data_IF_059675490960
#
_entry.id   IF_059675490960
#
_cell.length_a   1.000
_cell.length_b   1.000
_cell.length_c   1.000
_cell.angle_alpha   90.00
_cell.angle_beta   90.00
_cell.angle_gamma   90.00
#
_symmetry.space_group_name_H-M   'P 1'
#
loop_
_entity.id
_entity.type
_entity.pdbx_description
1 polymer ?
#
# COMPACT_ATOMS: atom_id res chain seq x y z
N UNK A 1 -60.77 13.57 -1.63
CA UNK A 1 -62.02 12.22 -1.72
C UNK A 1 -60.84 11.26 -0.28
N UNK A 2 -61.19 11.72 0.60
CA UNK A 2 -61.32 10.76 1.72
C UNK A 2 -59.45 10.37 2.71
N UNK A 3 -59.09 10.70 3.38
CA UNK A 3 -58.11 10.50 4.18
C UNK A 3 -58.51 9.36 5.05
N UNK A 4 -57.56 8.28 5.01
CA UNK A 4 -57.58 7.32 6.36
C UNK A 4 -57.03 7.03 7.76
N UNK A 5 -57.35 7.64 8.78
CA UNK A 5 -56.52 7.64 9.77
C UNK A 5 -56.00 6.35 10.59
N UNK A 6 -55.14 6.29 10.52
CA UNK A 6 -54.40 4.91 11.62
C UNK A 6 -54.59 5.50 12.88
N UNK A 7 -54.99 5.06 13.71
CA UNK A 7 -55.12 5.08 15.72
C UNK A 7 -53.45 4.51 15.85
N UNK A 8 -52.77 5.50 16.55
CA UNK A 8 -51.56 5.36 17.82
C UNK A 8 -52.60 4.47 19.17
N UNK A 9 -52.36 3.09 19.22
CA UNK A 9 -52.53 2.31 20.25
C UNK A 9 -51.68 3.19 21.25
N UNK A 10 -52.45 3.73 22.55
CA UNK A 10 -52.01 4.06 23.61
C UNK A 10 -52.15 2.87 24.51
N UNK A 11 -51.36 2.17 24.73
CA UNK A 11 -51.49 1.05 26.01
C UNK A 11 -49.88 0.11 25.81
N UNK A 12 -48.96 0.72 26.82
CA UNK A 12 -47.98 -0.14 27.16
C UNK A 12 -47.30 0.91 28.21
N UNK A 13 -47.80 1.11 29.19
CA UNK A 13 -47.23 1.99 30.35
C UNK A 13 -47.76 1.33 31.50
N UNK A 14 -47.50 0.56 32.02
CA UNK A 14 -47.81 0.15 32.79
C UNK A 14 -47.01 -1.71 33.24
N UNK A 15 -45.98 -1.49 33.72
CA UNK A 15 -45.21 -2.64 34.57
C UNK A 15 -43.38 -2.82 34.94
N UNK A 16 -43.19 -1.60 35.74
CA UNK A 16 -42.51 -1.54 36.79
C UNK A 16 -42.49 -1.69 37.74
N UNK A 17 -42.51 -2.95 38.53
CA UNK A 17 -42.27 -3.70 39.70
C UNK A 17 -40.75 -3.47 40.51
N UNK A 18 -40.65 -3.04 42.08
CA UNK A 18 -39.72 -2.94 42.12
C UNK A 18 -38.83 -3.73 42.77
N UNK A 19 -37.38 -3.33 42.84
CA UNK A 19 -35.93 -3.96 43.26
C UNK A 19 -36.28 -5.02 44.19
N UNK A 20 -36.21 -6.15 44.09
CA UNK A 20 -35.81 -7.22 44.76
C UNK A 20 -34.41 -7.24 45.33
N UNK A 21 -33.94 -7.34 46.13
CA UNK A 21 -32.52 -7.78 46.84
C UNK A 21 -32.16 -8.58 46.78
N UNK A 22 -31.00 -8.90 45.73
CA UNK A 22 -30.51 -10.16 45.81
C UNK A 22 -28.92 -10.70 46.91
N UNK A 23 -29.65 -11.28 48.27
CA UNK A 23 -28.40 -11.70 48.66
C UNK A 23 -27.34 -11.90 48.15
N UNK A 24 -26.12 -11.21 48.54
CA UNK A 24 -24.62 -11.51 48.36
C UNK A 24 -24.46 -13.14 48.82
N UNK A 25 -24.56 -14.35 47.89
CA UNK A 25 -24.04 -15.24 47.69
C UNK A 25 -22.57 -15.16 47.44
N UNK A 26 -21.51 -14.61 48.46
CA UNK A 26 -20.14 -14.97 48.76
C UNK A 26 -19.57 -16.78 47.95
N UNK A 27 -19.73 -16.18 46.38
CA UNK A 27 -18.86 -17.81 46.32
C UNK A 27 -17.57 -16.97 45.91
N UNK A 28 -16.98 -17.70 46.60
CA UNK A 28 -15.55 -17.84 46.63
C UNK A 28 -15.00 -19.08 45.42
N UNK A 29 -14.75 -17.96 44.01
CA UNK A 29 -14.28 -18.80 43.17
C UNK A 29 -12.85 -20.13 43.56
N UNK A 30 -12.76 -20.90 42.99
CA UNK A 30 -11.66 -21.90 43.32
C UNK A 30 -10.81 -21.55 42.91
N UNK A 31 -9.12 -21.62 44.04
CA UNK A 31 -7.94 -20.98 43.15
C UNK A 31 -7.32 -21.65 41.67
N UNK A 32 -7.24 -20.69 41.01
CA UNK A 32 -6.69 -20.72 40.30
C UNK A 32 -5.46 -21.54 39.67
N UNK A 33 -5.48 -22.73 39.23
CA UNK A 33 -4.40 -23.49 38.82
C UNK A 33 -3.09 -22.71 38.64
N UNK A 34 -1.39 -23.19 38.87
CA UNK A 34 -0.48 -22.73 38.58
C UNK A 34 -0.19 -22.29 37.01
N UNK A 35 -1.05 -22.69 36.06
CA UNK A 35 -0.74 -22.87 34.39
C UNK A 35 -1.39 -21.26 34.17
N UNK A 36 -2.69 -21.64 35.30
CA UNK A 36 -4.01 -20.00 34.72
C UNK A 36 -3.45 -19.09 35.30
N UNK A 37 -2.44 -19.21 36.52
CA UNK A 37 -2.02 -17.76 37.09
C UNK A 37 -1.17 -17.47 36.61
N UNK A 38 -0.42 -18.50 35.78
CA UNK A 38 1.05 -18.00 34.89
C UNK A 38 0.57 -17.07 33.70
N UNK A 39 -0.65 -17.68 33.14
CA UNK A 39 -1.11 -17.04 31.76
C UNK A 39 -1.88 -15.50 32.48
N UNK A 40 -2.49 -15.62 33.34
CA UNK A 40 -3.29 -14.20 34.20
C UNK A 40 -2.16 -12.95 34.10
N UNK A 41 -0.75 -13.72 35.04
CA UNK A 41 0.43 -12.95 35.26
C UNK A 41 0.97 -12.21 33.99
N UNK A 42 1.09 -12.94 33.24
CA UNK A 42 1.26 -13.01 31.19
C UNK A 42 0.44 -11.95 31.13
N UNK A 43 -0.89 -11.79 31.23
CA UNK A 43 -1.85 -11.27 30.37
C UNK A 43 -1.77 -9.79 31.14
N UNK A 44 -1.59 -9.25 32.86
CA UNK A 44 -1.46 -8.58 33.74
C UNK A 44 -0.35 -7.65 33.12
N UNK A 45 0.67 -8.41 32.73
CA UNK A 45 2.06 -7.63 32.34
C UNK A 45 2.31 -7.10 31.10
N UNK A 46 0.81 -6.91 30.35
CA UNK A 46 0.84 -6.28 28.80
C UNK A 46 0.32 -4.89 29.02
N UNK A 47 0.19 -4.28 30.06
CA UNK A 47 -0.54 -3.21 30.39
C UNK A 47 0.45 -1.65 31.23
N UNK A 48 1.49 -1.56 31.42
CA UNK A 48 2.21 -0.90 31.69
C UNK A 48 2.48 -0.29 30.48
N UNK A 49 1.43 1.26 29.74
CA UNK A 49 1.61 2.03 29.63
C UNK A 49 2.12 3.35 29.89
N UNK A 50 3.22 3.35 30.59
CA UNK A 50 3.88 4.61 30.72
C UNK A 50 5.35 4.77 30.43
N UNK A 51 5.50 4.99 29.39
CA UNK A 51 6.91 4.83 29.35
C UNK A 51 7.28 5.78 28.64
N UNK A 52 8.85 5.72 28.60
CA UNK A 52 10.04 5.85 27.47
C UNK A 52 9.74 5.97 25.99
N UNK A 53 9.83 6.98 25.35
CA UNK A 53 9.52 6.65 23.70
C UNK A 53 10.61 6.23 23.24
N UNK A 54 11.75 5.49 23.72
CA UNK A 54 12.83 4.79 23.47
C UNK A 54 12.32 3.37 23.03
N UNK A 55 11.22 3.14 24.14
CA UNK A 55 10.99 1.83 24.10
C UNK A 55 9.53 1.36 23.25
N UNK A 56 9.09 2.04 22.31
CA UNK A 56 8.02 2.25 21.23
C UNK A 56 8.60 1.01 20.09
N UNK A 57 7.30 0.27 20.63
CA UNK A 57 7.46 -1.35 18.99
C UNK A 57 7.03 -0.77 18.13
N UNK A 58 8.03 -1.02 17.51
CA UNK A 58 7.73 -0.97 15.62
C UNK A 58 6.57 -2.15 15.18
N UNK A 59 5.01 -1.83 14.41
CA UNK A 59 4.12 -2.99 14.43
C UNK A 59 3.89 -1.98 12.52
N UNK A 60 2.81 -3.67 12.50
CA UNK A 60 2.50 -3.65 10.81
C UNK A 60 1.00 -4.04 10.91
N UNK A 61 0.15 -2.96 10.72
CA UNK A 61 -0.93 -3.29 10.26
C UNK A 61 -1.72 -3.35 8.73
N UNK A 62 -2.70 -4.62 8.26
CA UNK A 62 -2.79 -4.48 6.81
C UNK A 62 -4.52 -4.50 6.80
N UNK A 63 -5.24 -4.13 6.14
CA UNK A 63 -6.45 -4.67 5.64
C UNK A 63 -7.24 -4.52 4.25
N UNK A 64 -8.02 -4.86 4.09
CA UNK A 64 -8.55 -5.35 2.15
C UNK A 64 -8.73 -7.05 2.05
N UNK A 65 -8.23 -6.66 1.13
CA UNK A 65 -8.52 -8.28 0.46
C UNK A 65 -7.64 -9.05 1.06
N UNK A 66 -8.27 -10.29 1.71
CA UNK A 66 -7.13 -10.97 2.43
C UNK A 66 -7.41 -12.51 1.47
N UNK A 67 -8.73 -12.54 0.64
CA UNK A 67 -8.46 -14.09 -0.27
C UNK A 67 -7.36 -14.28 -0.87
N UNK A 68 -6.31 -13.12 -1.53
CA UNK A 68 -5.11 -14.14 -1.82
C UNK A 68 -4.05 -14.07 -0.97
N UNK A 69 -4.13 -13.82 -0.04
CA UNK A 69 -2.97 -14.01 1.39
C UNK A 69 -2.36 -13.24 1.58
N UNK A 70 -2.57 -11.89 0.93
CA UNK A 70 -1.38 -10.50 1.38
C UNK A 70 -1.39 -9.97 2.71
N UNK A 71 -2.30 -9.81 2.78
CA UNK A 71 -2.54 -9.61 4.24
C UNK A 71 -1.23 -10.32 5.46
N UNK A 72 -0.98 -11.60 5.19
CA UNK A 72 0.16 -12.09 5.31
C UNK A 72 -0.94 -12.51 7.15
N UNK A 73 -2.54 -13.04 7.17
CA UNK A 73 -2.60 -13.48 8.62
C UNK A 73 -3.35 -14.75 8.31
N UNK A 74 -2.72 -16.30 8.34
CA UNK A 74 -2.91 -17.01 8.28
C UNK A 74 -4.24 -17.66 8.48
N UNK A 75 -4.78 -17.38 9.95
CA UNK A 75 -5.69 -17.59 10.38
C UNK A 75 -6.98 -16.87 9.65
N UNK A 76 -6.99 -15.97 8.53
CA UNK A 76 -7.92 -15.70 8.21
C UNK A 76 -8.60 -17.00 6.50
N UNK A 77 -7.07 -17.30 6.48
CA UNK A 77 -8.14 -18.16 5.14
C UNK A 77 -7.74 -19.67 5.73
N UNK A 78 -7.19 -20.36 6.75
CA UNK A 78 -7.32 -21.70 7.34
C UNK A 78 -7.41 -21.24 9.08
N UNK A 79 -8.43 -20.98 9.06
CA UNK A 79 -8.90 -20.81 10.30
C UNK A 79 -9.31 -21.72 11.33
N UNK A 80 -9.48 -21.62 12.29
CA UNK A 80 -9.47 -23.20 13.52
C UNK A 80 -10.76 -23.74 13.50
N UNK A 81 -11.32 -25.05 13.23
CA UNK A 81 -12.14 -26.00 13.06
C UNK A 81 -13.70 -25.39 13.50
N UNK A 82 -14.41 -25.22 13.14
CA UNK A 82 -15.97 -24.27 13.31
C UNK A 82 -15.76 -22.92 13.24
N UNK A 83 -14.64 -22.27 12.54
CA UNK A 83 -14.78 -20.94 12.05
C UNK A 83 -15.31 -20.67 10.43
N UNK A 84 -15.13 -20.00 9.86
CA UNK A 84 -15.53 -19.72 8.67
C UNK A 84 -14.07 -18.87 8.04
N UNK A 85 -14.25 -19.14 6.67
CA UNK A 85 -12.52 -17.91 6.32
C UNK A 85 -12.89 -16.51 6.07
N UNK A 86 -12.32 -15.58 6.50
CA UNK A 86 -12.31 -14.46 6.43
C UNK A 86 -11.73 -13.86 5.03
N UNK A 87 -12.40 -13.38 4.13
CA UNK A 87 -11.90 -12.92 2.56
C UNK A 87 -11.79 -11.39 2.54
N UNK A 88 -12.49 -10.67 3.52
CA UNK A 88 -12.53 -9.16 3.88
C UNK A 88 -11.98 -8.66 4.99
N UNK A 89 -10.73 -7.94 4.63
CA UNK A 89 -10.74 -7.32 6.24
C UNK A 89 -10.83 -5.88 6.23
N UNK A 90 -12.16 -5.54 7.12
CA UNK A 90 -12.27 -3.98 7.31
C UNK A 90 -12.09 -3.21 8.31
N UNK A 91 -11.15 -3.62 8.98
CA UNK A 91 -10.30 -3.02 9.98
C UNK A 91 -8.96 -3.22 10.08
N UNK A 92 -7.97 -2.26 10.14
CA UNK A 92 -6.26 -2.70 10.62
C UNK A 92 -5.99 -3.60 11.49
N UNK A 93 -5.81 -4.68 10.89
CA UNK A 93 -5.07 -6.30 11.33
C UNK A 93 -3.87 -6.01 11.87
N UNK A 94 -3.28 -6.48 12.58
CA UNK A 94 -1.91 -6.55 13.35
C UNK A 94 -1.39 -7.41 12.40
N UNK A 95 -0.02 -7.88 11.57
CA UNK A 95 0.74 -8.70 11.26
C UNK A 95 1.46 -9.62 12.12
N UNK A 96 0.32 -10.12 13.17
CA UNK A 96 1.52 -10.79 14.13
C UNK A 96 2.73 -11.58 13.74
N UNK A 97 3.16 -12.28 12.85
CA UNK A 97 4.26 -12.90 12.39
C UNK A 97 5.16 -12.48 12.84
N UNK A 98 5.28 -10.41 12.50
CA UNK A 98 6.36 -9.80 12.38
C UNK A 98 6.93 -9.55 13.94
N UNK A 99 6.06 -9.76 14.81
CA UNK A 99 6.34 -9.49 16.52
C UNK A 99 6.83 -11.13 16.71
N UNK A 100 5.97 -12.02 16.81
CA UNK A 100 6.25 -13.28 17.06
C UNK A 100 7.83 -13.60 16.37
N UNK A 101 8.53 -12.94 15.27
CA UNK A 101 9.70 -13.28 14.40
C UNK A 101 10.60 -12.72 15.09
N UNK A 102 10.44 -11.43 16.02
CA UNK A 102 11.10 -10.46 16.47
C UNK A 102 11.81 -9.49 15.27
N UNK A 103 10.94 -9.27 13.90
CA UNK A 103 11.52 -8.45 12.80
C UNK A 103 11.00 -7.15 12.69
N UNK A 104 12.34 -6.48 13.09
CA UNK A 104 11.79 -4.70 12.35
C UNK A 104 11.54 -4.77 10.88
N UNK A 105 10.08 -4.18 10.39
CA UNK A 105 10.06 -3.85 8.52
C UNK A 105 10.46 -2.36 8.62
N UNK A 106 11.30 -1.97 8.05
CA UNK A 106 11.62 -0.87 7.56
C UNK A 106 10.92 -0.39 6.10
N UNK A 107 10.33 -1.04 5.02
CA UNK A 107 10.07 -1.01 3.74
C UNK A 107 8.65 -2.06 3.29
N UNK A 108 8.04 -1.86 2.93
CA UNK A 108 7.06 -2.57 2.23
C UNK A 108 6.20 -2.30 1.12
N UNK A 109 6.49 -3.24 -0.08
CA UNK A 109 6.03 -2.77 -1.38
C UNK A 109 4.62 -4.07 -1.53
N UNK A 110 3.77 -3.44 -1.96
CA UNK A 110 2.39 -4.16 -1.99
C UNK A 110 1.98 -4.01 -3.42
N UNK A 111 2.11 -4.96 -4.48
CA UNK A 111 1.32 -5.51 -5.55
C UNK A 111 -0.08 -5.98 -5.63
N UNK A 112 -0.21 -6.63 -7.06
CA UNK A 112 -1.34 -7.50 -7.13
C UNK A 112 -2.50 -8.37 -6.45
N UNK A 113 -2.47 -7.80 -4.96
CA UNK A 113 -2.92 -9.07 -3.99
C UNK A 113 -1.48 -10.06 -3.52
N UNK A 114 -0.53 -9.14 -3.47
CA UNK A 114 0.86 -9.32 -2.72
C UNK A 114 1.43 -8.97 -1.96
N UNK A 115 2.11 -8.76 -0.68
CA UNK A 115 2.97 -7.96 0.10
C UNK A 115 4.47 -8.47 0.26
N UNK A 116 5.06 -7.25 -0.04
CA UNK A 116 7.02 -8.07 0.07
C UNK A 116 7.11 -7.00 1.61
N UNK A 117 7.80 -7.36 2.53
CA UNK A 117 8.78 -6.53 3.02
C UNK A 117 9.94 -6.65 3.59
N UNK A 118 10.83 -5.94 3.76
CA UNK A 118 11.99 -5.54 3.96
C UNK A 118 12.36 -5.20 5.73
N UNK A 119 12.84 -6.61 6.25
CA UNK A 119 13.14 -6.52 7.56
C UNK A 119 14.75 -6.72 8.06
N UNK A 120 14.56 -5.98 9.11
CA UNK A 120 15.77 -6.10 9.61
C UNK A 120 16.00 -6.97 10.93
N UNK A 121 17.20 -7.49 11.14
CA UNK A 121 17.32 -8.53 12.51
C UNK A 121 18.90 -8.62 12.86
N UNK A 122 19.00 -8.85 13.62
CA UNK A 122 19.98 -9.54 14.18
C UNK A 122 21.22 -10.07 13.25
N UNK A 123 20.94 -10.81 12.15
CA UNK A 123 21.61 -11.09 11.23
C UNK A 123 21.56 -10.70 9.89
N UNK A 124 20.86 -9.25 10.25
CA UNK A 124 20.92 -8.64 8.31
C UNK A 124 19.38 -8.84 8.16
N UNK A 125 19.91 -7.45 6.77
CA UNK A 125 18.26 -7.61 6.49
C UNK A 125 17.70 -8.72 5.59
N UNK A 126 16.68 -8.87 5.17
CA UNK A 126 15.62 -10.03 4.77
C UNK A 126 14.81 -9.51 4.10
N UNK A 127 13.70 -10.27 3.56
CA UNK A 127 12.64 -10.26 2.39
C UNK A 127 12.25 -11.28 2.55
N UNK A 128 10.59 -10.68 3.21
CA UNK A 128 9.11 -11.88 3.29
C UNK A 128 8.47 -11.38 2.14
N UNK A 129 7.81 -12.10 1.59
CA UNK A 129 6.72 -12.10 1.07
C UNK A 129 5.34 -12.59 1.33
N UNK A 130 4.40 -12.21 0.77
CA UNK A 130 3.16 -13.29 1.09
C UNK A 130 1.93 -12.33 0.33
N UNK A 131 1.06 -13.40 -0.24
CA UNK A 131 -0.04 -13.19 -0.80
C UNK A 131 0.13 -14.33 -2.39
N UNK A 132 -0.43 -13.68 -3.92
CA UNK A 132 -0.62 -14.25 -4.89
C UNK A 132 1.45 -14.46 -5.34
N UNK A 133 1.32 -15.91 -5.64
CA UNK A 133 2.57 -16.31 -6.33
C UNK A 133 2.87 -17.13 -7.42
N UNK A 134 1.69 -17.12 -8.70
CA UNK A 134 1.16 -17.61 -9.76
C UNK A 134 1.96 -17.44 -11.08
N UNK A 135 3.12 -16.07 -10.33
CA UNK A 135 4.11 -15.91 -11.67
C UNK A 135 5.49 -15.77 -10.81
N UNK A 136 5.57 -16.59 -9.90
CA UNK A 136 6.58 -16.86 -8.77
C UNK A 136 7.21 -15.29 -8.06
N UNK A 137 6.09 -14.06 -8.26
CA UNK A 137 7.10 -12.36 -7.83
C UNK A 137 7.11 -12.49 -6.34
N UNK A 138 6.59 -13.31 -5.65
CA UNK A 138 7.76 -13.46 -4.49
C UNK A 138 8.54 -15.03 -3.73
N UNK A 139 9.43 -15.29 -5.04
CA UNK A 139 10.27 -15.84 -5.06
C UNK A 139 9.24 -17.44 -4.92
N UNK A 140 10.36 -18.35 -5.95
CA UNK A 140 9.90 -19.66 -5.83
C UNK A 140 9.50 -20.51 -4.31
N UNK A 141 8.45 -21.21 -4.31
CA UNK A 141 8.31 -22.06 -2.51
C UNK A 141 7.56 -22.93 -2.72
N UNK A 142 8.34 -24.04 -2.64
CA UNK A 142 7.62 -25.62 -2.60
C UNK A 142 6.74 -25.95 -0.85
N UNK A 143 5.93 -26.84 -1.46
CA UNK A 143 5.23 -27.14 -0.08
C UNK A 143 4.52 -28.98 -0.62
N UNK A 144 4.81 -29.41 0.29
CA UNK A 144 6.41 -29.81 1.21
C UNK A 144 7.18 -29.55 0.51
N UNK A 145 8.13 -29.21 0.89
CA UNK A 145 9.62 -29.49 0.47
C UNK A 145 9.93 -30.79 -0.27
N UNK A 146 10.89 -30.35 -1.30
CA UNK A 146 11.06 -31.17 -2.63
C UNK A 146 10.02 -32.28 -3.13
N UNK A 147 8.86 -31.61 -3.32
CA UNK A 147 7.44 -31.82 -3.90
C UNK A 147 7.46 -31.57 -5.41
N UNK A 148 8.06 -30.88 -5.43
CA UNK A 148 7.35 -30.10 -7.24
C UNK A 148 6.45 -29.78 -7.34
N UNK A 149 5.75 -29.15 -5.96
CA UNK A 149 4.59 -28.52 -6.00
C UNK A 149 4.54 -27.14 -5.39
N UNK A 150 4.56 -26.28 -6.74
CA UNK A 150 4.69 -24.58 -6.52
C UNK A 150 3.17 -23.95 -5.29
N UNK A 151 3.72 -23.32 -4.53
CA UNK A 151 2.28 -22.42 -4.05
C UNK A 151 2.08 -21.15 -4.90
N UNK A 152 1.01 -21.25 -5.46
CA UNK A 152 0.18 -20.26 -6.05
C UNK A 152 -0.16 -18.94 -5.10
N UNK A 153 -0.37 -19.71 -3.60
CA UNK A 153 -0.52 -18.66 -3.04
C UNK A 153 0.02 -19.04 -1.43
N UNK A 154 0.77 -18.04 -0.80
CA UNK A 154 1.60 -17.97 -0.15
C UNK A 154 0.73 -16.80 1.20
N UNK A 155 0.20 -17.52 2.32
CA UNK A 155 -0.79 -16.90 3.31
C UNK A 155 -0.09 -16.29 4.90
N UNK A 156 1.13 -17.13 4.78
CA UNK A 156 2.05 -16.49 5.71
C UNK A 156 3.16 -15.86 5.49
N UNK A 157 3.88 -14.72 6.01
CA UNK A 157 5.08 -13.92 5.35
C UNK A 157 6.08 -15.25 5.49
N UNK A 158 6.60 -15.46 4.46
CA UNK A 158 7.66 -16.56 3.75
C UNK A 158 9.11 -15.91 3.43
N UNK A 159 9.98 -16.20 3.77
CA UNK A 159 11.37 -16.01 3.59
C UNK A 159 11.44 -15.97 1.93
N UNK A 160 12.23 -14.53 0.96
CA UNK A 160 12.59 -14.41 -0.32
C UNK A 160 14.05 -14.55 -0.28
N UNK A 161 14.10 -15.42 -0.58
CA UNK A 161 15.99 -15.74 -0.45
C UNK A 161 16.72 -14.85 -1.78
N UNK A 162 17.58 -13.97 -2.13
CA UNK A 162 18.06 -13.34 -2.84
C UNK A 162 20.23 -13.86 -3.43
N UNK A 163 19.95 -14.14 -4.30
CA UNK A 163 21.78 -14.56 -4.76
C UNK A 163 21.85 -13.47 -4.55
N UNK A 164 22.89 -12.93 -3.00
CA UNK A 164 23.59 -11.85 -3.24
C UNK A 164 25.40 -12.93 -2.38
N UNK A 165 25.82 -11.64 -3.78
CA UNK A 165 27.23 -12.42 -3.56
C UNK A 165 27.97 -12.16 -1.81
N UNK A 166 27.92 -10.56 -1.71
CA UNK A 166 28.15 -10.22 0.18
C UNK A 166 26.79 -10.03 0.77
N UNK A 167 25.79 -11.21 1.33
CA UNK A 167 25.32 -11.27 2.18
C UNK A 167 25.17 -10.62 3.53
N UNK A 168 26.41 -10.64 3.90
CA UNK A 168 26.60 -10.20 5.69
C UNK A 168 26.52 -8.71 5.72
N UNK A 169 26.81 -8.03 3.89
CA UNK A 169 27.12 -6.49 3.87
C UNK A 169 26.42 -5.75 2.86
N UNK A 170 25.78 -6.73 2.40
CA UNK A 170 24.77 -6.12 1.58
C UNK A 170 23.21 -5.72 1.87
N UNK A 171 22.48 -4.37 1.92
CA UNK A 171 21.61 -4.02 2.57
C UNK A 171 19.86 -3.85 1.55
N UNK A 172 19.26 -4.64 1.68
CA UNK A 172 18.10 -4.32 0.56
C UNK A 172 17.57 -2.71 1.46
N UNK A 173 17.46 -1.90 0.14
CA UNK A 173 17.13 -0.20 0.53
C UNK A 173 15.85 -0.29 0.45
N UNK A 174 15.14 -0.52 -0.98
CA UNK A 174 14.11 -0.63 -1.19
C UNK A 174 13.15 -1.53 -1.92
N UNK A 175 11.70 -1.98 -2.16
CA UNK A 175 10.86 -3.30 -2.91
C UNK A 175 10.63 -2.06 -3.29
N UNK A 176 9.90 -2.44 -4.67
CA UNK A 176 8.84 -2.31 -5.31
C UNK A 176 7.92 -3.38 -6.00
N UNK A 177 6.39 -3.29 -6.14
CA UNK A 177 6.15 -4.45 -6.35
C UNK A 177 4.80 -4.05 -7.30
N UNK A 178 4.95 -4.62 -8.72
CA UNK A 178 3.81 -4.52 -9.77
C UNK A 178 2.50 -5.54 -9.78
N UNK A 179 2.07 -6.04 -11.09
CA UNK A 179 0.67 -6.96 -10.87
C UNK A 179 1.57 -8.41 -10.86
N UNK A 180 2.61 -8.53 -11.62
CA UNK A 180 3.50 -9.77 -11.63
C UNK A 180 4.71 -10.10 -11.24
N UNK A 181 5.40 -8.69 -10.61
CA UNK A 181 6.85 -8.77 -10.91
C UNK A 181 7.11 -8.26 -9.83
N UNK A 182 8.70 -7.95 -8.93
CA UNK A 182 8.77 -7.21 -7.79
C UNK A 182 10.20 -6.88 -8.01
N UNK A 183 10.90 -5.73 -8.03
CA UNK A 183 11.75 -5.31 -8.08
C UNK A 183 12.99 -5.14 -6.52
N UNK A 184 13.72 -4.98 -6.33
CA UNK A 184 14.46 -5.40 -5.13
C UNK A 184 15.73 -4.06 -5.11
N UNK A 185 16.26 -3.62 -4.91
CA UNK A 185 17.42 -2.85 -4.92
C UNK A 185 18.09 -2.64 -3.36
N UNK A 186 19.17 -2.98 -3.64
CA UNK A 186 20.58 -3.16 -2.61
C UNK A 186 21.48 -2.09 -2.65
N UNK A 187 21.93 -1.90 -2.05
CA UNK A 187 23.19 -0.55 -1.47
C UNK A 187 24.49 -0.61 -2.22
N UNK A 188 24.66 -2.11 -2.44
CA UNK A 188 26.03 -2.47 -3.30
C UNK A 188 25.68 -3.55 -4.48
N UNK A 189 24.99 -4.42 -4.25
CA UNK A 189 24.93 -5.46 -5.44
C UNK A 189 23.93 -4.82 -6.80
N UNK A 190 23.28 -3.89 -6.74
CA UNK A 190 22.50 -2.89 -7.92
C UNK A 190 20.79 -3.73 -7.55
N UNK A 191 20.03 -4.02 -8.75
CA UNK A 191 18.71 -4.09 -8.88
C UNK A 191 18.24 -5.72 -9.03
N UNK A 192 17.89 -6.44 -8.14
CA UNK A 192 17.23 -7.99 -8.27
C UNK A 192 15.39 -7.80 -9.17
N UNK A 193 15.17 -8.67 -9.49
CA UNK A 193 13.59 -8.54 -10.05
C UNK A 193 13.23 -10.08 -10.01
N UNK A 194 11.93 -10.24 -9.63
CA UNK A 194 11.39 -11.42 -9.83
C UNK A 194 9.77 -11.72 -10.70
N UNK A 195 9.63 -12.92 -10.84
CA UNK A 195 8.16 -13.00 -11.35
C UNK A 195 8.36 -12.67 -12.75
N UNK A 196 7.01 -12.53 -13.28
CA UNK A 196 6.59 -11.92 -14.77
C UNK A 196 7.11 -11.23 -15.77
N UNK A 197 7.64 -11.75 -16.91
CA UNK A 197 8.42 -11.09 -17.40
C UNK A 197 7.88 -10.77 -18.59
N UNK A 198 6.38 -11.14 -19.53
CA UNK A 198 5.76 -11.54 -20.65
C UNK A 198 6.19 -10.10 -21.04
N UNK A 199 6.49 -8.79 -20.91
CA UNK A 199 6.25 -7.71 -21.20
C UNK A 199 7.81 -6.77 -21.54
N UNK A 200 8.58 -7.52 -20.34
CA UNK A 200 9.81 -7.45 -20.62
C UNK A 200 9.88 -6.35 -18.82
N UNK A 201 9.34 -6.14 -18.03
CA UNK A 201 9.27 -5.90 -16.78
C UNK A 201 10.48 -5.73 -15.88
N UNK A 202 10.98 -7.22 -15.95
CA UNK A 202 11.94 -7.69 -14.94
C UNK A 202 13.51 -6.49 -15.91
N UNK A 203 13.56 -6.41 -16.78
CA UNK A 203 14.70 -5.41 -17.23
C UNK A 203 15.50 -6.75 -18.10
N UNK A 204 14.53 -8.04 -18.71
CA UNK A 204 15.64 -8.89 -19.46
C UNK A 204 14.92 -9.32 -20.11
N UNK A 205 15.71 -10.11 -21.61
CA UNK A 205 14.71 -10.26 -22.78
C UNK A 205 13.56 -11.24 -22.33
N UNK A 206 12.19 -11.27 -23.44
CA UNK A 206 11.42 -11.90 -23.04
C UNK A 206 11.51 -12.97 -23.78
N UNK A 207 11.59 -14.44 -23.13
CA UNK A 207 11.54 -15.91 -23.36
C UNK A 207 10.10 -16.21 -23.64
N UNK A 208 9.97 -16.39 -25.00
CA UNK A 208 8.90 -17.30 -25.43
C UNK A 208 8.57 -18.27 -24.80
N UNK A 209 6.89 -18.84 -24.46
CA UNK A 209 6.85 -19.65 -23.75
C UNK A 209 7.08 -19.48 -22.49
N UNK A 210 7.85 -18.86 -21.83
CA UNK A 210 8.20 -18.86 -20.29
C UNK A 210 7.00 -19.05 -19.73
N UNK A 211 7.32 -20.56 -18.59
CA UNK A 211 6.22 -20.74 -17.10
C UNK A 211 6.83 -20.08 -16.26
N UNK A 212 6.02 -18.51 -15.51
CA UNK A 212 6.96 -17.79 -14.48
C UNK A 212 6.30 -18.78 -13.02
N UNK A 213 4.88 -19.60 -13.04
CA UNK A 213 4.42 -19.97 -11.85
C UNK A 213 5.52 -21.29 -10.93
N UNK A 214 6.62 -21.35 -11.70
CA UNK A 214 7.62 -22.11 -11.39
C UNK A 214 8.61 -21.71 -11.61
N UNK A 215 9.22 -20.64 -11.76
CA UNK A 215 10.22 -20.26 -11.79
C UNK A 215 10.98 -19.87 -10.70
N UNK A 216 12.21 -20.14 -10.53
CA UNK A 216 13.16 -20.63 -9.25
C UNK A 216 14.26 -19.01 -9.42
N UNK A 217 14.01 -18.27 -10.55
CA UNK A 217 15.08 -17.58 -11.27
C UNK A 217 14.59 -16.08 -10.54
N UNK A 218 15.61 -15.70 -9.83
CA UNK A 218 16.41 -14.34 -9.12
C UNK A 218 16.98 -13.56 -10.41
N UNK A 219 16.59 -12.80 -10.99
CA UNK A 219 17.10 -11.93 -11.96
C UNK A 219 18.22 -10.52 -11.57
N UNK A 220 19.59 -10.44 -11.98
CA UNK A 220 19.76 -9.22 -11.20
C UNK A 220 20.08 -8.50 -12.88
N UNK A 221 19.03 -7.07 -12.77
CA UNK A 221 19.36 -6.55 -13.99
C UNK A 221 20.99 -6.14 -14.33
N UNK A 222 21.21 -6.01 -15.37
CA UNK A 222 22.42 -5.95 -16.25
C UNK A 222 21.95 -4.35 -16.79
N UNK A 223 23.17 -4.09 -17.63
CA UNK A 223 23.23 -3.02 -18.51
C UNK A 223 22.83 -1.37 -17.80
N UNK A 224 22.53 -0.89 -16.77
CA UNK A 224 21.67 -0.35 -15.76
C UNK A 224 23.19 0.74 -15.02
N UNK A 225 22.89 1.74 -15.00
CA UNK A 225 23.74 3.10 -13.70
C UNK A 225 23.75 1.93 -12.78
N UNK A 226 25.31 2.47 -12.00
CA UNK A 226 25.79 1.80 -10.47
C UNK A 226 24.55 2.95 -10.17
N UNK A 227 24.21 3.83 -10.08
CA UNK A 227 23.43 4.56 -8.95
C UNK A 227 22.64 4.91 -9.41
N UNK A 228 21.78 3.80 -8.63
CA UNK A 228 20.10 4.08 -8.76
C UNK A 228 19.82 4.05 -7.05
N UNK A 229 19.24 5.08 -7.08
CA UNK A 229 18.33 5.32 -5.80
C UNK A 229 17.08 5.31 -5.76
N UNK A 230 16.29 4.71 -6.51
CA UNK A 230 14.61 4.44 -6.52
C UNK A 230 14.57 2.99 -7.49
N UNK A 231 13.51 2.99 -7.26
CA UNK A 231 12.77 1.62 -8.06
C UNK A 231 11.53 1.66 -7.47
N UNK A 232 10.66 1.69 -9.00
CA UNK A 232 9.56 1.66 -9.04
C UNK A 232 8.54 0.97 -10.13
N UNK A 233 7.24 0.26 -9.50
CA UNK A 233 6.80 -0.71 -10.62
C UNK A 233 5.24 0.10 -10.74
N UNK A 234 4.63 -0.36 -11.76
CA UNK A 234 3.71 0.39 -12.45
C UNK A 234 2.34 -1.27 -12.79
N UNK A 235 1.57 -1.29 -13.36
CA UNK A 235 0.99 -2.49 -13.74
C UNK A 235 2.11 -3.80 -14.42
N UNK A 236 2.81 -3.32 -15.47
CA UNK A 236 3.80 -4.19 -16.57
C UNK A 236 4.57 -3.44 -16.61
N UNK A 237 5.03 -2.43 -16.12
CA UNK A 237 6.08 -1.89 -16.72
C UNK A 237 6.83 -1.71 -14.83
N UNK A 238 8.17 -0.85 -15.33
CA UNK A 238 9.13 -1.06 -14.51
C UNK A 238 9.81 0.42 -14.51
N UNK A 239 10.37 1.01 -13.24
CA UNK A 239 11.21 2.53 -13.46
C UNK A 239 12.42 2.61 -12.17
N UNK A 240 13.71 3.12 -13.07
CA UNK A 240 14.92 3.19 -12.13
C UNK A 240 15.15 4.50 -11.87
N UNK A 241 15.50 5.53 -11.06
CA UNK A 241 15.50 6.07 -11.12
C UNK A 241 17.25 6.69 -10.38
N UNK A 242 17.79 7.60 -10.51
CA UNK A 242 18.95 7.66 -10.28
C UNK A 242 19.15 8.80 -9.10
N UNK A 243 20.39 8.37 -8.57
CA UNK A 243 21.13 9.71 -7.63
C UNK A 243 20.79 11.23 -8.80
N UNK A 244 21.52 11.09 -9.63
CA UNK A 244 21.46 12.52 -10.97
C UNK A 244 19.92 12.95 -10.70
N UNK A 245 18.76 12.34 -10.73
CA UNK A 245 17.62 12.32 -11.26
C UNK A 245 17.27 11.85 -12.40
N UNK A 246 17.96 11.18 -13.19
CA UNK A 246 17.79 10.66 -14.68
C UNK A 246 17.19 9.19 -14.71
N UNK A 247 16.15 8.82 -15.40
CA UNK A 247 14.64 8.06 -15.27
C UNK A 247 15.36 7.20 -16.47
N UNK A 248 14.96 5.71 -15.97
CA UNK A 248 15.07 4.93 -16.87
C UNK A 248 13.69 3.59 -16.66
N UNK A 249 13.17 3.58 -18.07
CA UNK A 249 11.49 1.98 -17.90
C UNK A 249 12.26 1.30 -18.81
N UNK A 250 11.21 0.14 -18.40
CA UNK A 250 11.27 -1.06 -19.28
C UNK A 250 9.49 -1.60 -19.12
N UNK A 251 9.62 -2.70 -19.98
CA UNK A 251 8.25 -3.24 -20.01
C UNK A 251 7.15 -3.03 -20.73
N UNK A 252 5.89 -3.17 -20.16
CA UNK A 252 4.84 -2.95 -21.42
C UNK A 252 4.27 -1.28 -21.57
N UNK A 253 4.92 -0.77 -22.90
CA UNK A 253 4.68 0.90 -23.89
C UNK A 253 2.84 0.62 -24.46
N UNK A 254 2.10 -0.14 -24.92
CA UNK A 254 0.62 0.06 -25.52
C UNK A 254 0.14 1.59 -25.12
N UNK A 255 0.19 1.91 -23.80
CA UNK A 255 -0.59 3.04 -23.23
C UNK A 255 0.60 4.27 -23.65
N UNK A 256 2.04 4.06 -23.79
CA UNK A 256 2.85 5.13 -23.36
C UNK A 256 3.35 5.14 -22.66
N UNK A 257 3.02 4.57 -21.12
CA UNK A 257 3.61 4.01 -19.99
C UNK A 257 5.29 4.30 -19.34
N UNK A 258 5.42 3.64 -20.60
CA UNK A 258 7.52 3.65 -20.66
C UNK A 258 8.00 5.37 -20.88
N UNK A 259 7.38 6.13 -21.07
CA UNK A 259 7.89 7.41 -21.60
C UNK A 259 8.71 7.23 -22.75
N UNK A 260 9.05 6.19 -23.24
CA UNK A 260 10.27 6.41 -24.39
C UNK A 260 10.28 6.90 -26.01
N UNK A 261 9.14 7.73 -25.84
CA UNK A 261 8.77 8.22 -27.68
C UNK A 261 7.81 6.94 -28.49
N UNK A 262 7.58 6.06 -28.17
CA UNK A 262 6.54 4.98 -28.60
C UNK A 262 5.84 4.16 -27.46
N UNK A 263 4.90 3.17 -28.30
CA UNK A 263 3.80 2.76 -27.72
C UNK A 263 4.23 1.27 -27.97
N UNK A 264 5.92 0.73 -28.37
CA UNK A 264 6.45 -0.50 -28.11
C UNK A 264 6.98 -0.93 -26.68
N UNK A 265 6.56 -2.69 -26.40
CA UNK A 265 7.39 -2.88 -25.16
C UNK A 265 8.73 -3.20 -25.51
N UNK A 266 9.56 -2.71 -24.62
CA UNK A 266 10.55 -2.81 -24.13
C UNK A 266 11.85 -3.57 -22.99
N UNK A 267 12.43 -4.71 -23.56
CA UNK A 267 12.65 -4.91 -22.14
C UNK A 267 14.05 -5.25 -21.53
N UNK A 268 15.17 -3.75 -22.11
CA UNK A 268 15.90 -3.33 -21.37
C UNK A 268 15.72 -2.00 -20.99
N UNK A 269 16.32 -1.52 -19.88
CA UNK A 269 15.80 -0.29 -19.26
C UNK A 269 16.79 0.23 -20.01
N UNK A 270 15.57 1.32 -20.51
CA UNK A 270 16.37 2.89 -21.28
C UNK A 270 15.63 3.98 -20.75
N UNK A 271 16.76 5.07 -20.96
CA UNK A 271 16.73 6.24 -20.47
C UNK A 271 15.53 7.05 -21.15
N UNK A 272 14.37 7.66 -20.05
CA UNK A 272 13.29 8.53 -20.78
C UNK A 272 14.19 9.77 -21.64
N UNK A 273 13.79 10.33 -22.06
CA UNK A 273 14.15 11.60 -22.50
C UNK A 273 12.97 12.53 -22.76
N UNK A 274 12.73 13.30 -23.53
CA UNK A 274 11.84 14.35 -23.59
C UNK A 274 11.42 15.48 -22.64
N UNK A 275 10.32 15.84 -22.11
CA UNK A 275 10.30 17.06 -21.25
C UNK A 275 11.06 17.13 -19.60
N UNK A 276 11.45 15.74 -19.71
CA UNK A 276 12.32 15.60 -18.36
C UNK A 276 13.78 15.62 -18.39
N UNK A 277 14.37 15.64 -19.65
CA UNK A 277 15.90 15.57 -20.18
C UNK A 277 16.32 16.59 -19.58
N UNK A 278 17.39 16.52 -18.98
CA UNK A 278 18.06 17.89 -18.03
C UNK A 278 17.37 17.60 -16.57
N UNK A 279 16.36 17.31 -16.14
CA UNK A 279 15.56 17.59 -15.02
C UNK A 279 16.23 16.69 -14.44
N UNK A 280 16.47 16.93 -12.52
CA UNK A 280 16.78 16.17 -12.10
C UNK A 280 15.35 15.66 -10.94
N UNK A 281 14.66 14.63 -11.39
CA UNK A 281 13.67 13.98 -10.99
C UNK A 281 13.92 13.33 -9.84
N UNK A 282 13.02 13.40 -8.51
CA UNK A 282 13.38 12.99 -7.14
C UNK A 282 11.81 12.12 -6.58
N UNK A 283 10.94 11.83 -7.89
CA UNK A 283 9.70 10.78 -7.40
C UNK A 283 9.14 10.24 -8.69
N UNK A 284 9.22 8.96 -8.67
CA UNK A 284 7.89 8.83 -9.44
C UNK A 284 7.12 8.03 -8.99
N UNK A 285 5.64 8.31 -9.38
CA UNK A 285 4.29 7.96 -9.08
C UNK A 285 3.82 6.80 -10.03
N UNK A 286 3.57 5.55 -10.12
CA UNK A 286 3.20 4.85 -10.94
C UNK A 286 2.47 3.68 -10.76
N UNK A 287 0.85 3.52 -10.26
CA UNK A 287 -0.13 2.65 -9.56
C UNK A 287 -0.78 1.54 -10.55
N UNK A 288 -0.91 2.61 -11.84
CA UNK A 288 -1.50 2.08 -13.15
C UNK A 288 -0.32 2.53 -14.61
N UNK A 289 -1.40 2.85 -15.11
CA UNK A 289 -0.48 2.82 -16.70
C UNK A 289 -0.45 4.73 -16.96
N UNK A 290 -1.13 5.50 -16.13
CA UNK A 290 -0.86 7.18 -16.08
C UNK A 290 0.58 7.01 -14.95
N UNK A 291 1.45 8.07 -15.54
CA UNK A 291 2.72 8.13 -14.50
C UNK A 291 2.79 9.46 -14.21
N UNK A 292 3.26 9.75 -13.07
CA UNK A 292 3.25 11.16 -12.82
C UNK A 292 5.14 11.57 -11.75
N UNK A 293 5.93 12.22 -12.52
CA UNK A 293 7.16 12.78 -12.35
C UNK A 293 7.26 13.74 -11.68
N UNK A 294 8.39 13.80 -10.42
CA UNK A 294 8.15 14.87 -9.47
C UNK A 294 9.80 15.27 -9.40
N UNK A 295 9.65 16.78 -10.21
CA UNK A 295 11.50 17.41 -9.93
C UNK A 295 11.83 17.64 -8.50
N UNK A 296 12.91 17.96 -8.46
CA UNK A 296 13.82 18.49 -6.63
C UNK A 296 13.09 20.32 -6.75
N UNK A 297 12.67 20.64 -8.04
CA UNK A 297 11.75 22.27 -7.79
C UNK A 297 10.63 22.11 -7.33
N UNK A 298 9.84 20.68 -7.78
CA UNK A 298 8.68 20.82 -7.49
C UNK A 298 7.59 20.59 -8.98
N UNK A 299 8.33 20.71 -9.85
CA UNK A 299 7.76 20.62 -11.20
C UNK A 299 6.85 19.32 -10.94
N UNK A 300 5.82 19.20 -11.89
CA UNK A 300 5.05 17.86 -12.19
C UNK A 300 5.19 17.88 -13.87
N UNK A 301 5.50 16.45 -13.97
CA UNK A 301 5.83 15.86 -15.64
C UNK A 301 4.87 14.47 -15.34
N UNK A 302 3.92 14.40 -16.67
CA UNK A 302 3.30 13.53 -16.83
C UNK A 302 3.10 13.07 -18.17
N UNK A 303 3.09 11.32 -17.90
CA UNK A 303 3.08 10.34 -19.47
C UNK A 303 1.82 9.49 -19.15
N UNK A 304 2.18 8.79 -20.17
CA UNK A 304 1.22 7.47 -20.53
C UNK A 304 -0.49 7.44 -20.44
N UNK A 305 -1.48 6.53 -19.83
CA UNK A 305 -2.90 6.68 -20.07
C UNK A 305 -3.52 7.68 -19.50
N UNK A 306 -4.34 8.33 -20.48
CA UNK A 306 -5.20 9.60 -19.93
C UNK A 306 -6.50 8.90 -20.59
N UNK A 307 -7.28 8.16 -20.66
CA UNK A 307 -8.51 7.75 -20.60
C UNK A 307 -9.80 8.42 -20.07
N UNK A 308 -8.94 8.77 -18.96
CA UNK A 308 -10.24 9.70 -17.64
C UNK A 308 -9.63 10.89 -17.30
N UNK A 309 -9.13 11.73 -18.40
CA UNK A 309 -8.93 12.88 -18.36
C UNK A 309 -7.39 13.42 -17.51
N UNK A 310 -6.88 12.51 -16.76
CA UNK A 310 -5.78 12.93 -15.63
C UNK A 310 -4.61 13.40 -16.82
N UNK A 311 -4.14 13.86 -17.68
CA UNK A 311 -3.09 14.34 -18.69
C UNK A 311 -4.34 15.60 -19.38
N UNK A 312 -5.60 15.96 -19.04
CA UNK A 312 -6.26 16.63 -20.13
C UNK A 312 -5.60 18.38 -20.02
N UNK A 313 -4.92 18.46 -18.97
CA UNK A 313 -4.46 19.90 -18.71
C UNK A 313 -3.54 20.50 -19.82
N UNK A 314 -2.44 19.11 -20.17
CA UNK A 314 -1.84 19.19 -21.68
C UNK A 314 -2.22 19.10 -22.65
N UNK A 315 -3.18 17.91 -22.70
CA UNK A 315 -3.67 17.64 -23.80
C UNK A 315 -4.73 16.42 -23.86
N UNK A 316 -5.66 16.76 -25.11
CA UNK A 316 -6.57 15.77 -25.13
C UNK A 316 -6.42 14.05 -25.85
N UNK A 317 -4.87 14.16 -26.05
CA UNK A 317 -4.53 12.87 -26.37
C UNK A 317 -5.31 11.99 -25.03
N UNK A 318 -6.07 10.49 -25.48
CA UNK A 318 -5.85 9.70 -24.35
C UNK A 318 -4.92 8.67 -24.03
N UNK A 319 -3.26 8.92 -25.12
CA UNK A 319 -2.20 8.41 -24.54
C UNK A 319 -1.06 9.20 -24.67
N UNK A 320 -0.09 9.06 -24.07
CA UNK A 320 1.04 10.40 -24.21
C UNK A 320 2.21 9.26 -24.05
N UNK A 321 3.24 9.27 -25.34
CA UNK A 321 4.83 8.74 -24.48
C UNK A 321 5.61 9.27 -24.70
N UNK A 322 5.81 10.12 -24.80
CA UNK A 322 6.59 11.27 -23.76
C UNK A 322 6.25 11.72 -22.52
N UNK A 323 7.42 12.29 -21.52
CA UNK A 323 7.38 13.48 -20.68
C UNK A 323 6.98 14.42 -20.79
N UNK A 324 5.55 15.19 -20.42
CA UNK A 324 5.17 16.72 -20.69
C UNK A 324 5.13 16.82 -19.38
N UNK A 325 5.46 18.35 -19.21
CA UNK A 325 5.11 19.34 -18.55
C UNK A 325 3.47 19.54 -17.47
N UNK A 326 3.32 19.29 -16.85
CA UNK A 326 2.07 19.89 -15.91
C UNK A 326 2.23 21.39 -15.46
N UNK A 327 1.14 22.73 -16.02
CA UNK A 327 1.28 24.02 -15.74
C UNK A 327 0.48 23.92 -13.87
N UNK A 328 1.00 23.57 -12.65
CA UNK A 328 0.09 23.09 -11.71
C UNK A 328 0.84 24.12 -10.83
N UNK A 329 1.52 25.41 -11.61
CA UNK A 329 2.17 26.57 -10.32
C UNK A 329 1.16 26.79 -9.42
N UNK A 330 -0.45 27.24 -9.30
CA UNK A 330 -0.82 26.98 -8.84
C UNK A 330 -1.49 27.14 -7.32
N UNK A 331 -0.91 25.15 -7.50
CA UNK A 331 -1.15 24.49 -6.68
C UNK A 331 0.31 24.49 -5.58
N UNK A 332 1.26 25.57 -6.07
CA UNK A 332 2.50 26.09 -4.68
C UNK A 332 3.78 24.39 -5.94
N UNK A 333 4.71 25.02 -4.73
CA UNK A 333 5.80 23.58 -4.67
C UNK A 333 5.19 22.39 -4.40
N UNK A 334 5.21 21.39 -5.32
CA UNK A 334 5.10 20.02 -5.31
C UNK A 334 6.21 19.01 -4.25
N UNK A 335 6.00 18.25 -3.24
CA UNK A 335 6.39 17.28 -2.86
C UNK A 335 6.22 15.72 -2.62
N UNK A 336 5.03 15.53 -3.13
CA UNK A 336 4.31 13.68 -3.36
C UNK A 336 3.84 13.87 -4.47
N UNK A 337 3.89 12.95 -5.03
CA UNK A 337 2.90 12.90 -6.43
C UNK A 337 2.07 11.28 -5.83
N UNK A 338 1.30 10.98 -6.05
CA UNK A 338 0.31 9.49 -6.24
C UNK A 338 -0.44 9.39 -7.35
N UNK A 339 -0.11 8.49 -8.15
CA UNK A 339 -1.35 8.29 -9.43
C UNK A 339 -1.61 6.30 -9.38
N UNK A 340 -2.53 6.71 -10.04
CA UNK A 340 -3.64 5.20 -10.05
C UNK A 340 -4.01 5.16 -11.57
N UNK A 341 -4.93 3.90 -11.99
CA UNK A 341 -5.08 4.16 -13.67
C UNK A 341 -5.97 5.35 -13.77
N UNK A 342 -6.81 5.82 -13.15
CA UNK A 342 -7.87 6.65 -13.66
C UNK A 342 -7.81 7.67 -12.78
N UNK A 343 -7.13 8.14 -11.74
CA UNK A 343 -6.79 9.35 -10.98
C UNK A 343 -5.66 9.88 -10.28
N UNK A 344 -5.39 10.54 -9.80
CA UNK A 344 -3.86 11.74 -9.82
C UNK A 344 -4.15 12.07 -8.07
N UNK A 345 -3.11 12.32 -7.31
CA UNK A 345 -2.72 13.27 -6.24
C UNK A 345 -1.37 13.71 -5.99
N UNK A 346 -1.75 15.38 -5.57
CA UNK A 346 -0.23 15.75 -5.16
C UNK A 346 -0.35 16.32 -3.80
N UNK A 347 0.44 16.73 -3.07
CA UNK A 347 0.83 17.03 -2.11
C UNK A 347 2.12 18.52 -1.85
N UNK A 348 1.59 19.56 -1.69
CA UNK A 348 2.37 20.87 -1.62
C UNK A 348 3.41 20.90 -0.32
N UNK A 349 4.31 22.03 -0.19
CA UNK A 349 4.97 22.31 1.30
C UNK A 349 3.63 22.71 2.28
N UNK A 350 2.88 22.95 1.89
CA UNK A 350 1.90 23.35 3.05
C UNK A 350 1.49 22.62 3.48
N UNK A 351 0.85 21.02 2.95
CA UNK A 351 0.47 20.06 3.45
C UNK A 351 -0.65 20.11 3.00
N UNK A 352 -1.54 20.55 1.82
CA UNK A 352 -2.62 20.75 0.77
C UNK A 352 -2.05 19.54 -0.03
N UNK A 353 -3.48 18.93 -0.03
CA UNK A 353 -3.29 17.71 -1.13
C UNK A 353 -4.97 17.88 -1.91
N UNK A 354 -4.26 17.64 -3.36
CA UNK A 354 -5.17 18.25 -4.28
C UNK A 354 -5.46 16.69 -5.25
N UNK A 355 -6.43 16.80 -5.94
CA UNK A 355 -6.87 15.23 -6.65
C UNK A 355 -7.37 15.68 -7.64
N UNK A 356 -7.54 14.97 -9.43
CA UNK A 356 -7.96 14.89 -10.34
C UNK A 356 -7.82 13.82 -11.10
N UNK A 357 -8.61 13.77 -12.44
CA UNK A 357 -9.12 12.22 -12.92
C UNK A 357 -10.61 11.85 -12.62
N UNK A 358 -10.59 10.61 -12.83
CA UNK A 358 -11.83 10.46 -12.59
C UNK A 358 -12.02 9.21 -11.47
N UNK A 359 -13.77 9.23 -10.97
CA UNK A 359 -14.20 8.62 -9.74
C UNK A 359 -14.10 9.36 -8.81
N UNK A 360 -14.29 8.52 -7.73
CA UNK A 360 -14.12 9.21 -6.21
C UNK A 360 -13.16 9.44 -5.66
N UNK A 361 -12.82 11.42 -5.83
CA UNK A 361 -11.91 12.19 -5.81
C UNK A 361 -12.03 12.77 -4.46
N UNK A 362 -12.67 12.30 -3.40
CA UNK A 362 -12.68 13.15 -1.91
C UNK A 362 -13.44 14.13 -1.64
N UNK A 363 -14.03 14.47 -2.18
CA UNK A 363 -15.15 16.10 -2.52
C UNK A 363 -16.39 15.88 -2.25
N UNK A 364 -16.49 14.95 -2.30
CA UNK A 364 -17.94 14.59 -2.04
C UNK A 364 -18.96 13.94 -3.15
N UNK A 365 -19.52 13.38 -3.51
CA UNK A 365 -20.40 12.32 -4.45
C UNK A 365 -21.06 13.61 -5.63
N UNK A 366 -20.75 14.79 -5.78
CA UNK A 366 -20.96 15.68 -6.77
C UNK A 366 -19.88 15.57 -7.91
N UNK A 367 -18.84 15.31 -7.57
CA UNK A 367 -17.72 15.43 -8.07
C UNK A 367 -16.74 14.18 -8.49
N UNK A 368 -17.56 13.69 -9.78
CA UNK A 368 -17.00 12.43 -10.35
C UNK A 368 -15.97 12.60 -11.20
N UNK A 369 -15.37 13.63 -11.52
CA UNK A 369 -14.34 14.25 -12.55
C UNK A 369 -13.82 15.75 -12.36
N UNK A 370 -12.51 15.33 -12.75
CA UNK A 370 -11.92 17.10 -12.59
C UNK A 370 -10.88 16.72 -13.41
N UNK A 371 -10.38 17.40 -14.62
CA UNK A 371 -9.51 17.91 -15.44
C UNK A 371 -8.76 18.40 -14.93
N UNK A 372 -8.43 18.99 -13.88
CA UNK A 372 -7.36 19.85 -12.74
C UNK A 372 -7.52 19.53 -11.53
N UNK A 373 -6.46 20.22 -11.03
CA UNK A 373 -6.03 19.69 -9.44
C UNK A 373 -7.26 20.87 -8.86
N UNK A 374 -8.33 19.35 -7.83
CA UNK A 374 -9.57 20.42 -6.86
C UNK A 374 -8.58 19.91 -5.69
N UNK A 375 -8.07 20.92 -4.65
CA UNK A 375 -7.80 21.08 -3.07
C UNK A 375 -9.30 20.05 -2.57
N UNK A 376 -8.47 19.05 -1.95
CA UNK A 376 -9.34 18.84 -0.84
C UNK A 376 -9.40 19.71 0.81
N UNK A 377 -10.20 20.10 0.87
CA UNK A 377 -10.26 21.01 2.09
C UNK A 377 -9.56 20.66 3.94
N UNK A 378 -8.47 21.13 4.11
CA UNK A 378 -7.58 20.79 5.12
C UNK A 378 -8.45 20.15 6.51
N UNK A 379 -9.42 20.88 6.77
CA UNK A 379 -10.32 20.25 7.99
C UNK A 379 -11.07 18.87 7.59
N UNK A 380 -10.81 18.00 6.35
CA UNK A 380 -11.11 16.75 6.50
C UNK A 380 -9.92 15.96 6.57
N UNK A 381 -8.74 16.08 6.82
CA UNK A 381 -7.64 15.87 7.67
C UNK A 381 -7.18 15.85 9.20
N UNK A 382 -8.42 16.72 9.63
CA UNK A 382 -8.08 17.17 10.93
C UNK A 382 -7.56 18.68 11.33
N UNK A 383 -7.13 19.27 10.11
CA UNK A 383 -6.89 20.61 10.45
C UNK A 383 -7.86 21.66 11.12
N UNK A 384 -7.74 21.87 12.39
CA UNK A 384 -8.78 22.90 12.69
C UNK A 384 -8.31 23.72 13.75
N UNK A 385 -9.33 24.60 14.88
CA UNK A 385 -8.34 25.32 15.55
C UNK A 385 -7.81 25.38 16.83
N UNK A 386 -7.98 24.15 16.89
CA UNK A 386 -7.23 23.39 18.37
C UNK A 386 -5.76 22.64 17.58
N UNK A 387 -5.48 22.14 16.33
CA UNK A 387 -4.83 21.61 15.56
C UNK A 387 -4.69 21.92 14.46
N UNK A 388 -3.99 23.30 14.53
CA UNK A 388 -4.17 24.23 13.10
C UNK A 388 -2.96 23.90 12.04
N UNK A 389 -1.88 22.99 12.86
CA UNK A 389 -0.97 22.80 12.04
C UNK A 389 -0.48 20.98 11.51
N UNK A 390 -2.36 20.67 11.67
CA UNK A 390 -2.19 19.08 11.30
C UNK A 390 -2.30 19.40 9.30
N UNK A 391 -1.16 18.55 8.91
CA UNK A 391 -1.18 18.73 7.21
C UNK A 391 -1.07 17.37 6.78
N UNK A 392 -0.83 16.99 5.67
CA UNK A 392 -0.39 15.53 4.72
C UNK A 392 0.50 15.86 4.52
N UNK A 393 1.07 14.64 5.03
CA UNK A 393 2.69 15.04 4.59
C UNK A 393 2.79 13.49 3.61
N UNK A 394 1.92 12.87 3.32
CA UNK A 394 2.47 11.55 2.37
C UNK A 394 0.72 11.02 1.72
N UNK A 395 0.83 10.76 0.37
CA UNK A 395 -0.45 10.37 -0.19
C UNK A 395 -0.16 8.99 -1.18
N UNK A 396 -1.27 7.56 -1.13
CA UNK A 396 -1.03 6.75 -1.99
C UNK A 396 -1.90 6.27 -2.40
N UNK A 397 -2.03 5.32 -3.86
CA UNK A 397 -3.49 5.25 -4.29
C UNK A 397 -3.53 3.59 -4.38
N UNK A 398 -4.15 2.90 -4.12
CA UNK A 398 -4.62 2.18 -4.71
C UNK A 398 -5.32 1.87 -5.72
N UNK A 399 -6.08 1.14 -6.65
CA UNK A 399 -6.31 0.97 -7.86
C UNK A 399 -7.64 1.74 -7.93
N UNK A 400 -8.10 1.68 -6.73
CA UNK A 400 -10.56 2.24 -6.61
C UNK A 400 -9.93 3.43 -5.14
N UNK A 401 -8.79 3.63 -4.48
CA UNK A 401 -9.12 3.94 -3.29
C UNK A 401 -7.41 4.93 -2.99
N UNK A 402 -7.46 6.16 -2.18
CA UNK A 402 -6.52 6.86 -1.71
C UNK A 402 -6.32 6.53 -0.47
N UNK A 403 -5.31 7.04 0.07
CA UNK A 403 -4.80 6.60 1.51
C UNK A 403 -3.72 7.71 1.99
N UNK A 404 -4.05 8.45 3.21
CA UNK A 404 -3.39 9.80 3.42
C UNK A 404 -2.98 9.64 4.83
N UNK A 405 -1.61 10.40 4.81
CA UNK A 405 -0.54 10.35 6.32
C UNK A 405 -0.41 11.70 6.48
N UNK A 406 -1.22 12.13 7.34
CA UNK A 406 -0.70 13.27 7.93
C UNK A 406 0.17 13.99 8.95
N UNK A 407 1.35 15.01 9.58
CA UNK A 407 2.46 14.84 10.36
C UNK A 407 1.97 14.12 11.71
N UNK A 408 1.01 14.14 12.18
CA UNK A 408 0.84 13.86 13.56
C UNK A 408 0.68 12.19 13.62
N UNK A 409 0.62 11.24 12.44
CA UNK A 409 0.52 10.26 12.68
C UNK A 409 -1.04 9.42 12.03
N UNK A 410 -1.63 9.96 11.90
CA UNK A 410 -3.31 10.05 11.30
C UNK A 410 -3.20 9.31 9.85
N UNK A 411 -4.35 8.47 9.44
CA UNK A 411 -4.05 8.07 8.16
C UNK A 411 -5.50 8.51 7.93
N UNK A 412 -6.18 8.55 6.71
CA UNK A 412 -7.01 8.80 6.27
C UNK A 412 -7.52 7.86 4.99
N UNK A 413 -8.55 7.47 4.53
CA UNK A 413 -9.08 6.84 3.47
C UNK A 413 -10.54 7.19 3.04
N UNK A 414 -9.95 7.55 1.63
CA UNK A 414 -11.70 7.74 0.98
C UNK A 414 -11.48 6.64 -0.98
N UNK A 415 -12.24 6.86 -1.36
CA UNK A 415 -12.84 5.89 -2.86
C UNK A 415 -13.49 5.04 -2.32
N UNK A 416 -13.44 3.89 -3.48
CA UNK A 416 -14.36 2.73 -3.62
C UNK A 416 -14.05 2.16 -2.56
N UNK A 417 -14.98 0.97 -1.41
CA UNK A 417 -14.18 -0.11 -0.64
C UNK A 417 -14.88 -1.48 -0.96
N UNK A 418 -13.67 -1.58 -2.33
CA UNK A 418 -13.53 -2.59 -2.63
C UNK A 418 -12.73 -3.60 -1.59
N UNK A 419 -13.48 -4.89 -1.32
CA UNK A 419 -12.87 -6.05 0.04
C UNK A 419 -12.63 -5.53 1.28
N UNK A 420 -12.94 -3.80 1.90
CA UNK A 420 -12.45 -3.54 2.92
C UNK A 420 -11.05 -3.09 3.19
N UNK A 421 -10.90 -2.11 2.16
CA UNK A 421 -9.77 -1.66 1.40
C UNK A 421 -9.54 -0.11 2.28
N UNK A 422 -10.45 0.41 2.76
CA UNK A 422 -10.51 1.66 3.37
C UNK A 422 -10.06 1.79 4.71
N UNK A 423 -10.69 0.02 5.74
CA UNK A 423 -10.30 0.20 6.56
C UNK A 423 -10.65 0.82 7.83
N UNK A 424 -12.32 1.33 7.17
CA UNK A 424 -13.42 1.79 8.60
C UNK A 424 -14.31 0.98 8.89
N UNK A 425 -14.17 -0.13 9.03
CA UNK A 425 -14.94 -1.26 9.55
C UNK A 425 -16.22 -1.53 8.72
N UNK A 426 -16.28 -1.03 7.89
CA UNK A 426 -17.65 -0.61 7.25
C UNK A 426 -17.23 -1.03 5.26
N UNK A 427 -18.45 -1.70 4.81
CA UNK A 427 -18.14 -1.79 3.44
C UNK A 427 -19.43 -0.60 2.64
N UNK A 428 -18.63 0.61 2.35
CA UNK A 428 -19.52 1.40 1.81
C UNK A 428 -18.42 2.27 1.24
N UNK A 429 -18.50 2.77 -0.11
CA UNK A 429 -17.91 4.01 -0.52
C UNK A 429 -17.87 5.07 0.01
N UNK A 430 -16.16 5.71 -0.03
CA UNK A 430 -16.37 7.21 1.02
C UNK A 430 -15.45 8.55 0.19
N UNK A 431 -17.28 9.02 -0.05
CA UNK A 431 -16.47 10.61 -0.87
C UNK A 431 -15.80 11.31 -0.34
N UNK A 432 -15.60 11.57 1.07
CA UNK A 432 -14.61 12.14 1.74
C UNK A 432 -13.51 11.41 2.86
N UNK A 433 -12.57 12.19 2.44
CA UNK A 433 -11.31 11.40 3.57
C UNK A 433 -12.08 11.05 4.69
N UNK A 434 -11.67 10.10 5.43
CA UNK A 434 -12.18 9.45 6.85
C UNK A 434 -11.42 8.81 7.66
N UNK A 435 -10.95 8.88 8.70
CA UNK A 435 -9.77 8.71 9.75
C UNK A 435 -9.96 6.98 9.95
N UNK A 436 -8.97 6.31 9.86
CA UNK A 436 -9.14 4.87 10.14
C UNK A 436 -8.27 4.86 11.68
N UNK A 437 -9.06 4.12 12.38
CA UNK A 437 -8.78 3.83 13.77
C UNK A 437 -7.89 2.93 13.62
N UNK A 438 -6.45 3.31 13.83
CA UNK A 438 -5.37 2.44 13.76
C UNK A 438 -4.51 2.67 15.53
N UNK A 439 -4.42 1.48 16.13
CA UNK A 439 -4.40 1.51 17.69
C UNK A 439 -2.82 2.00 17.86
N UNK A 440 -2.04 2.99 16.91
CA UNK A 440 -0.86 3.13 16.76
C UNK A 440 -0.37 4.52 16.31
N UNK A 441 0.82 5.11 15.93
CA UNK A 441 1.14 5.94 15.77
C UNK A 441 1.67 5.60 14.21
N UNK A 442 1.16 6.42 13.12
CA UNK A 442 1.56 5.15 11.39
C UNK A 442 2.97 6.34 10.99
N UNK A 443 3.86 6.05 10.25
CA UNK A 443 4.72 6.73 10.35
C UNK A 443 5.00 6.49 8.30
N UNK A 444 4.70 5.49 7.68
CA UNK A 444 4.57 4.88 6.50
C UNK A 444 3.49 4.17 6.01
N UNK A 445 3.09 4.61 4.56
CA UNK A 445 1.63 3.96 4.59
C UNK A 445 1.82 3.19 2.84
N UNK A 446 1.53 2.41 2.68
CA UNK A 446 1.61 1.58 1.14
C UNK A 446 -0.13 0.67 0.77
N UNK A 447 -0.53 0.99 -0.29
CA UNK A 447 -1.36 0.48 -0.85
C UNK A 447 -1.12 -0.63 -1.97
N UNK A 448 -1.64 -2.23 -2.08
CA UNK A 448 -1.73 -2.61 -3.58
C UNK A 448 -3.23 -1.81 -3.95
N UNK A 449 -3.63 -2.80 -5.04
CA UNK A 449 -5.09 -2.99 -5.92
C UNK A 449 -6.07 -2.72 -4.61
N UNK A 450 -5.94 -3.72 -3.50
CA UNK A 450 -7.24 -3.39 -2.74
C UNK A 450 -6.79 -4.19 -1.50
N UNK A 451 -5.75 -3.44 -1.24
CA UNK A 451 -5.35 -3.79 0.49
C UNK A 451 -4.24 -2.79 0.98
N UNK A 452 -4.12 -2.43 2.05
CA UNK A 452 -3.03 -1.51 2.40
C UNK A 452 -2.64 -2.07 3.60
N UNK A 453 -1.32 -1.61 3.60
CA UNK A 453 -0.22 -1.80 4.42
C UNK A 453 0.23 -0.86 5.30
N UNK A 454 0.36 -0.27 6.64
CA UNK A 454 1.05 0.71 7.13
C UNK A 454 2.00 0.35 8.33
N UNK A 455 3.30 0.50 8.23
CA UNK A 455 3.94 0.71 9.29
C UNK A 455 3.73 1.56 10.75
N UNK A 456 3.90 0.94 11.90
CA UNK A 456 3.52 2.04 12.74
C UNK A 456 4.38 1.87 13.84
N UNK A 457 4.49 2.60 15.07
CA UNK A 457 5.10 2.83 16.44
C UNK A 457 3.87 2.47 17.73
N UNK A 458 4.26 1.99 18.20
CA UNK A 458 3.41 1.52 19.43
C UNK A 458 3.13 2.80 20.04
N UNK A 459 1.79 3.57 20.67
CA UNK A 459 1.77 4.55 21.72
C UNK A 459 2.28 3.68 22.84
N UNK A 460 3.42 5.46 23.89
CA UNK A 460 3.79 5.12 24.77
C UNK A 460 3.16 4.20 25.87
#
# INVERSE_FOLDING_TARGET
MHPLRGSICLNCLSKWSPWRRMSTRNTTEPPLSKKQQKRKMKEETITQYAGDNSKRADRVYAWGCASTGAIGIPSYLKPEKGQHPIYTVRQPARVKFMDRANLKVTKVGCGYGFTVYVTISFRGNRLYGTGINTDSQIGYHEFPRNTGRVLDYVIEPTLIDLPLDHRDTTNITQVACGRGHTLILTDKEGVFTLGNNAYGQCGRPIVEGEVYGQNPRVNKMKDIPDNIAKIVCGHDHSFLLTTDGEVYSCGLGCDGQTGLGHYRTTSQPTKIKGGIEGVKITQIASTGDCVLALSEEGDVFAWGNSEYNQLSIVTEQTQINIPKYLPLKHCGKIIKAASAGSKCAIVNTKGELFVWGYGILGKGPKLESATEPEMIPPPLFGCNELEPDVSVIDVVCGLHHFVALTNNGSVYTWGKDKHGCLGLGIQRDQYFPLKVSIPAETHSIQCGVDHTVVLCKSFC
#
